data_IF_162026289040
#
_entry.id   IF_162026289040
#
_cell.length_a   1.000
_cell.length_b   1.000
_cell.length_c   1.000
_cell.angle_alpha   90.00
_cell.angle_beta   90.00
_cell.angle_gamma   90.00
#
_symmetry.space_group_name_H-M   'P 1'
#
loop_
_entity.id
_entity.type
_entity.pdbx_description
1 polymer ?
#
# COMPACT_ATOMS: atom_id res chain seq x y z
N UNK A 1 -5.26 -9.93 -7.54
CA UNK A 1 -3.77 -8.99 -7.23
C UNK A 1 -4.00 -7.56 -7.34
N UNK A 2 -3.95 -6.53 -5.91
CA UNK A 2 -4.07 -5.30 -6.41
C UNK A 2 -2.50 -4.81 -6.39
N UNK A 3 -2.50 -3.66 -6.95
CA UNK A 3 -1.28 -3.04 -7.66
C UNK A 3 -1.10 -1.77 -7.24
N UNK A 4 -0.57 -1.29 -6.88
CA UNK A 4 -0.28 0.61 -6.84
C UNK A 4 0.76 1.16 -8.14
N UNK A 5 0.57 1.99 -8.95
CA UNK A 5 1.20 2.27 -9.99
C UNK A 5 2.21 3.58 -9.29
N UNK A 6 3.45 3.54 -9.42
CA UNK A 6 4.50 4.98 -9.42
C UNK A 6 4.74 5.08 -10.44
N UNK A 7 4.98 6.63 -10.51
CA UNK A 7 5.34 6.88 -12.19
C UNK A 7 6.51 8.60 -11.83
N UNK A 8 7.76 8.04 -12.14
CA UNK A 8 8.50 9.13 -12.08
C UNK A 8 9.32 9.55 -13.53
N UNK A 9 9.96 11.03 -13.72
CA UNK A 9 9.64 11.78 -14.82
C UNK A 9 11.69 11.44 -14.57
N UNK A 10 12.00 10.75 -15.88
CA UNK A 10 13.67 11.04 -16.17
C UNK A 10 13.44 12.42 -16.66
N UNK A 11 14.09 13.40 -15.95
CA UNK A 11 14.50 14.81 -17.02
C UNK A 11 16.39 14.84 -16.62
N UNK A 12 17.38 14.82 -17.31
CA UNK A 12 18.28 15.17 -17.26
C UNK A 12 19.44 14.92 -18.79
N UNK A 13 20.60 15.19 -18.40
CA UNK A 13 21.17 15.48 -19.93
C UNK A 13 22.15 14.65 -20.45
N UNK A 14 22.23 14.74 -21.17
CA UNK A 14 23.39 13.39 -22.00
C UNK A 14 24.47 13.45 -21.53
N UNK A 15 25.38 14.58 -20.87
CA UNK A 15 26.48 14.55 -20.31
C UNK A 15 26.56 13.66 -18.79
N UNK A 16 24.88 13.99 -18.05
CA UNK A 16 24.99 13.23 -16.68
C UNK A 16 24.80 11.94 -17.12
N UNK A 17 23.70 11.51 -17.92
CA UNK A 17 24.18 10.31 -18.53
C UNK A 17 24.78 9.49 -18.62
N UNK A 18 26.01 10.14 -19.42
CA UNK A 18 27.61 9.66 -19.56
C UNK A 18 28.22 9.49 -18.58
N UNK A 19 27.91 9.57 -17.56
CA UNK A 19 29.02 9.51 -16.19
C UNK A 19 28.04 9.27 -15.30
N UNK A 20 26.97 8.53 -15.41
CA UNK A 20 26.06 8.08 -14.67
C UNK A 20 26.73 6.68 -14.54
N UNK A 21 26.75 5.84 -13.30
CA UNK A 21 26.73 4.44 -12.59
C UNK A 21 25.60 3.91 -12.67
N UNK A 22 24.17 4.67 -12.39
CA UNK A 22 22.99 4.45 -12.38
C UNK A 22 21.94 4.01 -13.39
N UNK A 23 22.15 4.91 -14.18
CA UNK A 23 21.32 5.34 -15.30
C UNK A 23 22.28 4.80 -16.93
N UNK A 24 21.95 4.09 -18.26
CA UNK A 24 22.66 4.11 -19.19
C UNK A 24 22.14 3.80 -20.09
N UNK A 25 21.87 5.40 -21.07
CA UNK A 25 21.83 5.12 -22.14
C UNK A 25 22.01 4.66 -23.65
N UNK A 26 20.94 3.67 -23.81
CA UNK A 26 21.30 2.86 -25.26
C UNK A 26 20.31 3.34 -26.42
N UNK A 27 20.52 4.33 -27.35
CA UNK A 27 19.91 4.42 -28.48
C UNK A 27 18.66 5.63 -27.86
N UNK A 28 17.36 4.86 -27.60
CA UNK A 28 15.70 5.37 -26.79
C UNK A 28 15.65 5.07 -25.74
N UNK A 29 16.30 4.13 -25.39
CA UNK A 29 16.39 3.22 -23.89
C UNK A 29 17.24 3.89 -23.00
N UNK A 30 16.50 4.49 -21.98
CA UNK A 30 17.27 4.42 -20.26
C UNK A 30 17.18 3.00 -20.00
N UNK A 31 18.18 2.71 -19.52
CA UNK A 31 18.30 1.01 -18.20
C UNK A 31 18.96 1.36 -17.24
N UNK A 32 18.24 1.05 -16.10
CA UNK A 32 18.18 1.10 -15.08
C UNK A 32 18.76 -0.13 -14.53
N UNK A 33 20.35 -0.35 -14.21
CA UNK A 33 21.29 -1.43 -13.98
C UNK A 33 20.66 -2.19 -12.88
N UNK A 34 20.39 -1.41 -11.57
CA UNK A 34 20.23 -1.74 -10.09
C UNK A 34 18.40 -2.82 -10.36
N UNK A 35 17.30 -2.09 -11.04
CA UNK A 35 16.32 -3.08 -11.44
C UNK A 35 15.99 -3.53 -12.74
N UNK A 36 17.17 -3.75 -13.39
CA UNK A 36 16.62 -4.55 -14.59
C UNK A 36 15.95 -3.90 -15.63
N UNK A 37 15.37 -2.44 -15.51
CA UNK A 37 14.16 -1.99 -16.39
C UNK A 37 14.73 -0.94 -16.83
N UNK A 38 14.15 -1.34 -18.20
CA UNK A 38 13.97 0.17 -19.48
C UNK A 38 12.98 0.76 -19.92
N UNK A 39 13.41 1.91 -19.99
CA UNK A 39 12.72 3.18 -19.91
C UNK A 39 12.65 4.21 -21.30
N UNK A 40 11.68 3.94 -22.14
CA UNK A 40 12.03 4.68 -23.35
C UNK A 40 12.07 6.24 -22.97
N UNK A 41 12.69 6.67 -24.20
CA UNK A 41 13.32 8.00 -23.89
C UNK A 41 13.08 8.87 -25.15
N UNK A 42 12.70 10.14 -24.71
CA UNK A 42 12.75 11.16 -26.15
C UNK A 42 14.14 12.05 -25.71
N UNK A 43 15.06 11.93 -26.85
CA UNK A 43 16.04 13.22 -26.89
C UNK A 43 15.76 14.30 -27.65
N UNK A 44 16.40 15.48 -27.08
CA UNK A 44 15.94 16.77 -27.56
C UNK A 44 17.35 17.51 -27.01
N UNK A 45 18.13 18.02 -28.13
CA UNK A 45 19.55 18.37 -28.16
C UNK A 45 20.22 17.77 -27.19
N UNK A 46 21.03 18.17 -25.95
CA UNK A 46 21.22 17.91 -24.63
C UNK A 46 20.17 17.00 -23.90
N UNK A 47 19.07 17.33 -23.54
CA UNK A 47 18.25 16.86 -22.86
C UNK A 47 17.52 15.46 -22.81
N UNK A 48 17.24 14.20 -22.01
CA UNK A 48 16.54 13.23 -22.08
C UNK A 48 15.36 13.14 -21.25
N UNK A 49 14.16 12.91 -21.95
CA UNK A 49 13.03 12.51 -20.87
C UNK A 49 12.64 11.26 -21.45
N UNK A 50 12.19 10.87 -19.83
CA UNK A 50 11.05 9.89 -20.33
C UNK A 50 10.27 9.79 -19.45
N UNK A 51 9.22 8.36 -18.80
CA UNK A 51 8.71 8.42 -17.77
C UNK A 51 8.77 6.81 -17.16
N UNK A 52 9.33 6.74 -16.09
CA UNK A 52 9.25 5.30 -15.67
C UNK A 52 7.98 5.06 -14.56
N UNK A 53 7.29 3.69 -15.44
CA UNK A 53 6.13 3.02 -14.81
C UNK A 53 6.60 1.99 -14.19
N UNK A 54 6.54 2.09 -12.50
CA UNK A 54 6.70 0.92 -11.87
C UNK A 54 5.22 0.19 -10.96
N UNK A 55 5.37 -0.98 -10.71
CA UNK A 55 3.90 -1.25 -9.90
C UNK A 55 4.57 -2.03 -8.90
N UNK A 56 4.00 -1.42 -7.82
CA UNK A 56 4.15 -2.73 -6.23
C UNK A 56 2.88 -3.26 -5.61
N UNK A 57 3.33 -4.45 -5.17
CA UNK A 57 1.73 -5.26 -5.40
C UNK A 57 1.86 -5.26 -3.38
N UNK A 58 0.53 -4.07 -3.45
CA UNK A 58 -0.34 -4.12 -2.49
C UNK A 58 -1.00 -5.09 -1.87
N UNK A 59 -1.93 -5.67 -2.60
CA UNK A 59 -2.34 -6.98 -2.27
C UNK A 59 -2.29 -8.59 -3.00
N UNK A 60 -1.97 -9.78 -2.78
CA UNK A 60 -1.67 -10.74 -3.39
C UNK A 60 -2.82 -11.48 -2.67
N UNK A 61 -3.87 -12.21 -3.31
CA UNK A 61 -4.11 -13.43 -2.48
C UNK A 61 -3.48 -14.57 -2.48
N UNK A 62 -2.77 -15.49 -1.18
CA UNK A 62 -2.45 -16.34 -1.35
C UNK A 62 -2.80 -17.19 -0.35
N UNK A 63 -2.65 -18.39 0.16
CA UNK A 63 -2.48 -19.08 1.57
C UNK A 63 -2.26 -17.77 2.60
N UNK A 64 -1.31 -16.99 2.59
CA UNK A 64 -1.05 -16.02 3.89
C UNK A 64 -1.59 -14.94 3.69
N UNK A 65 -2.48 -14.73 2.41
CA UNK A 65 -3.38 -13.60 2.33
C UNK A 65 -4.92 -13.68 1.99
N UNK A 66 -5.67 -13.11 2.81
CA UNK A 66 -6.98 -13.68 2.73
C UNK A 66 -7.93 -13.08 2.40
N UNK A 67 -8.68 -12.82 1.11
CA UNK A 67 -9.51 -12.20 0.71
C UNK A 67 -11.26 -12.43 1.71
N UNK A 68 -11.69 -11.93 2.18
CA UNK A 68 -13.17 -12.24 2.58
C UNK A 68 -13.89 -10.82 2.45
N UNK A 69 -14.95 -10.90 1.53
CA UNK A 69 -16.26 -10.48 1.81
C UNK A 69 -17.07 -10.20 2.99
N UNK A 70 -17.88 -9.37 2.85
CA UNK A 70 -19.30 -9.51 3.99
C UNK A 70 -20.10 -7.65 4.09
N UNK A 71 -20.86 -8.18 3.48
CA UNK A 71 -21.91 -6.65 3.66
C UNK A 71 -21.55 -5.54 2.43
N UNK A 72 -21.02 -6.28 1.70
CA UNK A 72 -20.74 -5.07 0.08
C UNK A 72 -19.03 -4.78 0.45
N UNK A 73 -18.68 -5.21 1.23
CA UNK A 73 -16.90 -4.42 1.70
C UNK A 73 -16.11 -6.06 1.33
N UNK A 74 -14.61 -6.00 1.25
CA UNK A 74 -13.80 -6.90 0.90
C UNK A 74 -12.97 -6.63 2.48
N UNK A 75 -12.29 -7.33 3.21
CA UNK A 75 -11.65 -7.66 4.07
C UNK A 75 -10.31 -7.87 3.03
N UNK A 76 -9.37 -7.45 3.36
CA UNK A 76 -7.78 -7.83 3.32
C UNK A 76 -7.13 -8.12 4.23
N UNK A 77 -6.41 -9.65 4.61
CA UNK A 77 -6.14 -10.07 5.62
C UNK A 77 -4.81 -10.26 5.39
N UNK A 78 -3.79 -9.90 5.96
CA UNK A 78 -2.36 -10.20 5.79
C UNK A 78 -2.00 -10.47 6.86
N UNK A 79 -1.12 -11.75 6.95
CA UNK A 79 -0.34 -12.35 8.04
C UNK A 79 1.04 -11.45 7.90
N UNK A 80 1.68 -11.35 9.59
CA UNK A 80 2.56 -10.27 9.49
C UNK A 80 3.50 -11.85 9.90
N UNK A 81 5.41 -11.45 9.98
CA UNK A 81 5.97 -12.02 10.60
C UNK A 81 5.66 -12.51 12.29
N UNK A 82 4.67 -11.93 13.10
CA UNK A 82 4.15 -12.48 13.99
C UNK A 82 3.37 -13.39 13.89
N UNK A 83 2.89 -13.59 12.97
CA UNK A 83 1.51 -14.81 12.74
C UNK A 83 0.26 -14.06 12.78
N UNK A 84 0.08 -12.56 12.95
CA UNK A 84 -1.29 -11.90 13.28
C UNK A 84 -1.60 -11.21 11.95
N UNK A 85 -2.54 -11.09 11.94
CA UNK A 85 -3.41 -10.60 11.33
C UNK A 85 -3.68 -8.92 10.80
N UNK A 86 -3.16 -8.48 9.91
CA UNK A 86 -2.92 -6.90 9.19
C UNK A 86 -4.54 -7.19 8.58
N UNK A 87 -5.21 -6.33 9.39
CA UNK A 87 -6.85 -5.96 8.60
C UNK A 87 -7.22 -4.96 7.87
N UNK A 88 -7.42 -4.42 6.69
CA UNK A 88 -8.11 -3.85 5.57
C UNK A 88 -9.23 -3.72 5.74
N UNK A 89 -10.08 -2.81 5.44
CA UNK A 89 -11.36 -2.89 4.92
C UNK A 89 -11.34 -1.84 3.44
N UNK A 90 -11.77 -2.91 2.52
CA UNK A 90 -11.68 -2.11 1.45
C UNK A 90 -12.96 -2.11 0.82
N UNK A 91 -13.35 -0.92 -0.42
CA UNK A 91 -14.63 -0.76 -0.69
C UNK A 91 -14.38 -0.05 -2.58
N UNK A 92 -15.08 -0.87 -2.99
CA UNK A 92 -15.24 -0.59 -4.06
C UNK A 92 -16.43 0.88 -4.63
N UNK A 93 -16.34 1.77 -5.34
CA UNK A 93 -17.07 2.72 -5.95
C UNK A 93 -17.66 2.36 -7.47
N UNK A 94 -18.96 2.96 -7.69
CA UNK A 94 -19.60 2.64 -8.76
C UNK A 94 -18.64 2.97 -10.28
N UNK A 95 -17.82 4.15 -10.15
CA UNK A 95 -16.99 4.69 -11.17
C UNK A 95 -15.77 3.96 -10.89
N UNK A 96 -15.20 2.61 -10.34
CA UNK A 96 -14.16 1.80 -10.74
C UNK A 96 -12.76 2.51 -9.24
N UNK A 97 -13.24 3.32 -8.57
CA UNK A 97 -12.37 3.54 -7.63
C UNK A 97 -12.51 3.12 -6.72
N UNK A 98 -11.15 2.86 -5.42
CA UNK A 98 -11.56 2.01 -4.46
C UNK A 98 -10.98 2.76 -3.26
N UNK A 99 -11.74 2.71 -2.06
CA UNK A 99 -10.95 3.46 -0.99
C UNK A 99 -10.39 1.86 -0.22
N UNK A 100 -9.21 2.05 0.75
CA UNK A 100 -8.88 0.91 1.81
C UNK A 100 -8.51 1.42 3.11
N UNK A 101 -9.32 1.18 3.56
CA UNK A 101 -9.37 1.71 5.45
C UNK A 101 -8.55 0.49 6.17
N UNK A 102 -8.00 1.19 7.36
CA UNK A 102 -7.36 0.83 8.16
C UNK A 102 -7.74 1.42 9.24
N UNK A 103 -6.96 0.49 10.74
CA UNK A 103 -7.80 1.44 12.05
C UNK A 103 -6.47 2.22 12.52
N UNK A 104 -6.02 3.14 13.36
CA UNK A 104 -4.59 3.24 13.51
C UNK A 104 -5.06 4.67 14.47
N UNK A 105 -5.89 5.14 14.83
CA UNK A 105 -5.78 6.63 15.69
C UNK A 105 -5.50 5.96 17.16
N UNK A 106 -4.41 6.50 18.22
CA UNK A 106 -4.85 6.52 19.55
C UNK A 106 -6.13 6.57 20.30
N UNK A 107 -6.92 7.35 19.38
CA UNK A 107 -8.16 8.20 19.82
C UNK A 107 -9.27 7.42 19.46
N UNK A 108 -8.97 5.98 19.01
CA UNK A 108 -9.77 4.85 17.91
C UNK A 108 -9.77 3.84 18.88
N UNK A 109 -8.88 3.53 19.64
CA UNK A 109 -8.31 2.58 20.47
C UNK A 109 -9.13 2.79 21.55
N UNK A 110 -9.33 3.89 22.39
CA UNK A 110 -10.39 3.91 23.56
C UNK A 110 -11.38 3.78 23.33
N UNK A 111 -12.54 4.06 21.89
CA UNK A 111 -13.53 3.30 21.64
C UNK A 111 -13.43 1.83 21.38
N UNK A 112 -12.59 1.15 21.26
CA UNK A 112 -12.57 0.27 20.69
C UNK A 112 -12.63 -0.82 21.86
N UNK A 113 -11.81 -0.38 22.36
CA UNK A 113 -11.77 -1.06 24.47
C UNK A 113 -13.52 -1.29 25.26
N UNK A 114 -14.59 -0.66 24.31
CA UNK A 114 -15.55 -0.45 24.73
C UNK A 114 -16.45 -1.83 24.15
N UNK A 115 -15.79 -2.27 23.29
CA UNK A 115 -16.36 -3.54 22.18
C UNK A 115 -15.65 -4.29 22.24
N UNK A 116 -14.63 -4.86 22.37
CA UNK A 116 -13.64 -5.99 22.36
C UNK A 116 -12.36 -5.74 23.24
N UNK A 117 -11.24 -6.77 23.53
CA UNK A 117 -10.18 -6.64 24.45
C UNK A 117 -9.14 -6.04 23.79
N UNK A 118 -8.48 -5.56 24.36
CA UNK A 118 -6.94 -5.01 23.49
C UNK A 118 -5.87 -4.98 24.28
N UNK A 119 -5.31 -6.00 23.56
CA UNK A 119 -3.78 -5.90 24.38
C UNK A 119 -2.73 -5.07 23.90
N UNK A 120 -2.15 -4.21 24.57
CA UNK A 120 -0.96 -3.28 24.11
C UNK A 120 0.08 -3.70 23.94
N UNK A 121 1.24 -3.70 23.03
CA UNK A 121 2.39 -4.43 23.06
C UNK A 121 3.29 -3.28 23.44
N UNK A 122 4.48 -2.73 24.44
CA UNK A 122 5.50 -1.60 24.92
C UNK A 122 6.65 -2.17 24.33
N UNK A 123 7.51 -1.31 23.58
CA UNK A 123 9.16 -1.46 23.72
C UNK A 123 9.81 -1.67 25.13
N UNK A 124 10.99 -1.46 25.37
CA UNK A 124 11.88 -1.52 26.44
C UNK A 124 12.17 -0.14 27.42
N UNK A 125 11.29 0.66 26.84
CA UNK A 125 11.03 2.21 27.39
C UNK A 125 9.49 2.53 27.67
N UNK A 126 9.03 1.21 27.93
CA UNK A 126 7.42 1.05 28.10
C UNK A 126 6.53 2.22 27.07
N UNK A 127 7.05 2.58 26.11
CA UNK A 127 6.27 3.09 24.95
C UNK A 127 5.70 2.23 24.01
N UNK A 128 3.79 2.52 23.90
CA UNK A 128 3.05 1.40 22.77
C UNK A 128 3.14 1.45 21.62
N UNK A 129 3.54 0.14 20.86
CA UNK A 129 4.24 0.02 19.62
C UNK A 129 3.04 -0.72 18.66
N UNK A 130 2.16 -1.06 19.26
CA UNK A 130 1.37 -2.42 18.71
C UNK A 130 -0.14 -2.35 19.76
N UNK A 131 -1.33 -2.26 19.16
CA UNK A 131 -1.92 -3.04 19.79
C UNK A 131 -2.88 -4.26 18.63
N UNK A 132 -2.86 -5.19 20.05
CA UNK A 132 -3.90 -6.40 19.22
C UNK A 132 -5.53 -6.36 19.68
N UNK A 133 -6.19 -6.56 18.64
CA UNK A 133 -7.51 -7.00 18.96
C UNK A 133 -7.97 -8.26 18.55
N UNK A 134 -8.79 -9.09 19.63
CA UNK A 134 -9.74 -10.47 19.04
C UNK A 134 -10.69 -10.43 19.16
N UNK A 135 -11.32 -10.08 18.24
CA UNK A 135 -13.35 -9.61 18.33
C UNK A 135 -13.60 -11.04 17.79
N UNK A 136 -15.01 -10.83 19.22
CA UNK A 136 -15.86 -12.12 18.71
C UNK A 136 -16.25 -11.66 17.28
N UNK A 137 -17.58 -12.81 16.89
CA UNK A 137 -18.36 -12.17 15.38
C UNK A 137 -19.10 -11.22 15.54
N UNK A 138 -19.65 -10.96 16.79
CA UNK A 138 -20.60 -9.69 17.14
C UNK A 138 -19.82 -8.48 17.25
N UNK A 139 -18.64 -8.88 17.86
CA UNK A 139 -18.13 -7.19 18.15
C UNK A 139 -17.31 -7.23 16.69
N UNK A 140 -16.88 -7.78 16.12
CA UNK A 140 -16.73 -7.54 14.55
C UNK A 140 -17.11 -6.74 13.63
N UNK A 141 -18.52 -7.49 13.91
CA UNK A 141 -19.87 -6.51 12.94
C UNK A 141 -20.17 -5.37 13.71
N UNK A 142 -20.10 -4.80 14.99
CA UNK A 142 -20.20 -3.95 15.38
C UNK A 142 -18.99 -2.87 15.51
N UNK A 143 -17.68 -3.16 15.48
CA UNK A 143 -16.68 -2.58 14.92
C UNK A 143 -16.97 -2.07 13.01
N UNK A 144 -17.66 -3.08 12.32
CA UNK A 144 -17.79 -2.29 11.07
C UNK A 144 -18.78 -1.43 11.23
N UNK A 145 -19.69 -1.90 11.91
CA UNK A 145 -21.10 -1.08 12.13
C UNK A 145 -20.75 0.51 12.08
N UNK A 146 -20.09 0.81 13.34
CA UNK A 146 -19.43 2.16 13.88
C UNK A 146 -18.52 2.60 13.34
N UNK A 147 -17.95 1.74 12.09
CA UNK A 147 -17.15 2.69 11.26
C UNK A 147 -15.51 2.84 11.68
N UNK A 148 -15.17 2.34 12.57
CA UNK A 148 -13.61 2.36 12.96
C UNK A 148 -12.63 1.88 12.07
N UNK A 149 -13.30 1.64 11.35
CA UNK A 149 -12.34 1.52 10.28
C UNK A 149 -12.38 3.03 9.27
N UNK A 150 -11.25 4.09 9.44
CA UNK A 150 -11.77 5.56 9.33
C UNK A 150 -9.97 6.08 8.66
N UNK A 151 -9.03 5.75 8.66
CA UNK A 151 -7.92 5.98 8.14
C UNK A 151 -7.84 5.37 6.80
N UNK A 152 -8.25 5.78 5.79
CA UNK A 152 -8.29 5.82 4.46
C UNK A 152 -7.43 5.67 3.60
N UNK A 153 -7.00 5.49 2.26
CA UNK A 153 -6.03 5.65 1.12
C UNK A 153 -7.16 5.64 -0.15
N UNK A 154 -7.00 6.25 -1.07
CA UNK A 154 -7.90 6.18 -1.89
C UNK A 154 -6.67 5.90 -3.25
N UNK A 155 -7.64 5.02 -3.91
CA UNK A 155 -6.80 4.32 -5.13
C UNK A 155 -8.05 4.96 -6.34
N UNK A 156 -7.72 4.95 -7.63
CA UNK A 156 -8.51 4.86 -8.83
C UNK A 156 -8.09 4.20 -9.28
N UNK A 157 -8.70 3.71 -10.11
CA UNK A 157 -8.40 2.43 -11.49
C UNK A 157 -7.39 3.21 -13.01
N UNK A 158 -6.11 2.37 -12.75
CA UNK A 158 -5.41 2.82 -14.23
C UNK A 158 -6.15 1.70 -15.32
N UNK A 159 -6.24 2.60 -16.27
CA UNK A 159 -6.90 2.13 -17.65
C UNK A 159 -5.69 1.73 -18.34
#
# INVERSE_FOLDING_TARGET
MIRELYSSYIRTSLSDLDTSKELVLKDNIVYIPETGEEVHVITKNDSVFGTYITYDTVFLISGENILRKYKGYYFMNIRNDEDEWVVYKLKFRKDGSASLCGISEDEEMERLKEITTIVEETNDKGKVTKYIITPGKEEFKQIIKEGHFKECTEYRKVN
#
